data_IF_003968687609
#
_entry.id   IF_003968687609
#
_cell.length_a   1.000
_cell.length_b   1.000
_cell.length_c   1.000
_cell.angle_alpha   90.00
_cell.angle_beta   90.00
_cell.angle_gamma   90.00
#
_symmetry.space_group_name_H-M   'P 1'
#
loop_
_entity.id
_entity.type
_entity.pdbx_description
1 polymer ?
#
# COMPACT_ATOMS: atom_id res chain seq x y z
N UNK A 1 -27.67 -4.27 18.01
CA UNK A 1 -27.42 -3.37 17.32
C UNK A 1 -26.33 -2.30 17.60
N UNK A 2 -25.24 -2.83 17.84
CA UNK A 2 -23.91 -2.19 18.11
C UNK A 2 -22.85 -2.44 17.23
N UNK A 3 -22.91 -1.58 16.53
CA UNK A 3 -21.79 -1.84 15.13
C UNK A 3 -20.79 -0.98 15.73
N UNK A 4 -19.35 -2.04 16.42
CA UNK A 4 -18.65 -1.36 16.41
C UNK A 4 -17.84 -1.03 15.20
N UNK A 5 -18.06 0.38 14.67
CA UNK A 5 -17.46 1.07 13.23
C UNK A 5 -16.20 0.12 14.06
N UNK A 6 -15.37 -0.22 13.10
CA UNK A 6 -13.73 -0.63 13.02
C UNK A 6 -13.46 0.99 12.48
N UNK A 7 -12.51 1.51 12.91
CA UNK A 7 -11.83 2.62 12.95
C UNK A 7 -11.10 2.58 11.28
N UNK A 8 -12.07 3.64 10.28
CA UNK A 8 -11.94 3.31 8.80
C UNK A 8 -10.61 4.13 8.78
N UNK A 9 -9.38 3.61 8.59
CA UNK A 9 -8.27 3.70 8.56
C UNK A 9 -8.07 5.30 7.10
N UNK A 10 -8.07 6.10 7.30
CA UNK A 10 -8.31 7.25 6.82
C UNK A 10 -6.86 7.70 6.11
N UNK A 11 -6.82 7.15 4.38
CA UNK A 11 -5.09 6.97 4.23
C UNK A 11 -4.47 7.97 3.96
N UNK A 12 -2.99 8.34 4.53
CA UNK A 12 -2.18 8.84 4.19
C UNK A 12 -1.53 8.46 2.88
N UNK A 13 -1.61 8.21 1.61
CA UNK A 13 -1.04 8.16 0.38
C UNK A 13 0.36 8.37 0.03
N UNK A 14 0.79 9.75 0.70
CA UNK A 14 2.00 10.78 0.01
C UNK A 14 2.73 11.08 1.28
N UNK A 15 4.09 11.79 0.61
CA UNK A 15 4.85 12.87 1.60
C UNK A 15 3.87 14.27 2.14
N UNK A 16 4.38 14.52 3.20
CA UNK A 16 4.01 15.35 4.13
C UNK A 16 4.53 16.44 5.18
N UNK A 17 4.48 17.25 5.29
CA UNK A 17 5.09 18.34 5.76
C UNK A 17 5.88 18.99 5.11
N UNK A 18 7.37 19.13 5.74
CA UNK A 18 8.44 19.56 4.66
C UNK A 18 8.60 18.55 3.57
N UNK A 19 8.59 17.45 3.73
CA UNK A 19 8.67 16.26 2.76
C UNK A 19 7.63 16.31 1.19
N UNK A 20 6.55 17.01 1.80
CA UNK A 20 5.00 16.78 0.87
C UNK A 20 5.28 18.06 -0.01
N UNK A 21 6.37 18.78 0.52
CA UNK A 21 6.36 20.72 0.22
C UNK A 21 7.10 20.26 -0.61
N UNK A 22 8.34 19.87 -0.65
CA UNK A 22 9.35 19.48 -1.50
C UNK A 22 9.25 18.56 -2.50
N UNK A 23 8.15 17.66 -2.34
CA UNK A 23 7.57 16.89 -4.05
C UNK A 23 6.92 18.07 -4.32
N UNK A 24 6.53 18.55 -3.77
CA UNK A 24 5.95 19.43 -4.82
C UNK A 24 6.26 19.89 -5.35
N UNK A 25 7.59 20.68 -5.30
CA UNK A 25 8.82 21.45 -6.03
C UNK A 25 9.21 20.22 -6.89
N UNK A 26 9.89 19.63 -6.95
CA UNK A 26 9.80 18.17 -7.59
C UNK A 26 8.83 17.86 -8.67
N UNK A 27 7.83 18.02 -8.45
CA UNK A 27 6.87 17.67 -9.41
C UNK A 27 5.98 18.90 -10.33
N UNK A 28 6.34 19.93 -9.88
CA UNK A 28 6.11 21.37 -10.75
C UNK A 28 7.25 21.95 -11.72
N UNK A 29 7.12 22.91 -12.74
CA UNK A 29 8.16 23.58 -13.32
C UNK A 29 8.75 24.39 -12.00
N UNK A 30 10.11 24.21 -12.90
CA UNK A 30 11.05 25.03 -12.24
C UNK A 30 10.83 26.34 -11.58
N UNK A 31 10.22 27.52 -10.47
CA UNK A 31 9.95 28.62 -10.23
C UNK A 31 10.56 29.25 -10.79
N UNK A 32 10.08 30.47 -11.37
CA UNK A 32 11.20 31.56 -12.03
C UNK A 32 11.67 32.31 -11.12
N UNK A 33 10.79 32.89 -10.15
CA UNK A 33 11.50 33.73 -9.08
C UNK A 33 10.79 33.54 -7.78
N UNK A 34 11.14 33.94 -6.53
CA UNK A 34 11.10 33.72 -5.45
C UNK A 34 9.04 33.95 -4.98
N UNK A 35 8.81 35.02 -5.71
CA UNK A 35 6.93 35.02 -5.77
C UNK A 35 6.33 34.02 -6.02
N UNK A 36 6.81 33.26 -7.48
CA UNK A 36 6.67 31.72 -7.97
C UNK A 36 6.80 30.66 -6.97
N UNK A 37 7.14 30.42 -6.49
CA UNK A 37 8.00 29.69 -5.40
C UNK A 37 7.25 30.10 -4.41
N UNK A 38 6.63 30.96 -3.67
CA UNK A 38 6.61 31.37 -2.78
C UNK A 38 4.69 31.36 -2.80
N UNK A 39 4.15 31.31 -4.32
CA UNK A 39 2.77 31.00 -4.95
C UNK A 39 2.58 28.85 -5.31
N UNK A 40 3.78 28.46 -5.13
CA UNK A 40 3.68 26.73 -5.04
C UNK A 40 3.52 26.74 -3.49
N UNK A 41 4.01 27.25 -2.39
CA UNK A 41 4.01 26.78 -1.38
C UNK A 41 2.37 27.45 -0.46
N UNK A 42 1.82 28.74 -1.24
CA UNK A 42 0.21 28.82 -1.01
C UNK A 42 -0.34 27.91 -1.69
N UNK A 43 -0.45 27.43 -3.15
CA UNK A 43 -1.21 26.86 -3.26
C UNK A 43 -1.10 25.52 -3.03
N UNK A 44 -0.18 24.48 -2.80
CA UNK A 44 -0.17 23.30 -1.70
C UNK A 44 -1.13 23.46 -0.78
N UNK A 45 -0.54 24.51 0.60
CA UNK A 45 -1.67 25.07 1.55
C UNK A 45 -3.29 24.84 1.03
N UNK A 46 -2.96 25.67 -0.12
CA UNK A 46 -5.05 25.84 -0.41
C UNK A 46 -5.87 24.28 -0.63
N UNK A 47 -4.54 23.62 -1.37
CA UNK A 47 -5.30 22.19 -1.51
C UNK A 47 -5.24 21.58 -0.71
N UNK A 48 -5.18 21.72 0.46
CA UNK A 48 -5.28 20.90 2.01
C UNK A 48 -6.21 21.22 2.75
N UNK A 49 -6.35 22.86 2.41
CA UNK A 49 -7.53 23.45 2.76
C UNK A 49 -8.54 23.52 2.47
N UNK A 50 -9.10 22.96 1.07
CA UNK A 50 -10.34 22.90 0.86
C UNK A 50 -10.59 21.79 0.41
N UNK A 51 -11.94 21.19 1.48
CA UNK A 51 -13.03 20.54 1.52
C UNK A 51 -13.73 21.35 0.78
N UNK A 52 -14.00 21.59 0.35
CA UNK A 52 -15.22 22.18 -0.55
C UNK A 52 -15.82 21.65 -1.79
N UNK A 53 -17.22 21.12 -2.37
CA UNK A 53 -17.58 20.30 -3.39
C UNK A 53 -17.08 20.75 -4.36
N UNK A 54 -16.57 19.93 -5.52
CA UNK A 54 -16.24 19.70 -6.84
C UNK A 54 -16.69 21.28 -7.54
N UNK A 55 -16.17 22.11 -8.12
CA UNK A 55 -16.17 22.87 -8.84
C UNK A 55 -15.50 24.23 -9.42
N UNK A 56 -14.50 23.77 -8.81
CA UNK A 56 -13.41 25.08 -9.13
C UNK A 56 -11.87 24.63 -9.63
N UNK A 57 -11.62 23.49 -9.80
CA UNK A 57 -10.39 22.95 -10.23
C UNK A 57 -10.75 22.49 -11.41
N UNK A 58 -11.58 22.75 -12.56
CA UNK A 58 -11.89 22.29 -13.70
C UNK A 58 -10.51 22.65 -14.55
N UNK A 59 -10.46 23.93 -13.85
CA UNK A 59 -8.74 24.63 -14.96
C UNK A 59 -7.56 23.62 -14.83
N UNK A 60 -7.29 22.70 -13.80
CA UNK A 60 -6.19 22.04 -13.20
C UNK A 60 -6.47 20.58 -14.32
N UNK A 61 -5.05 20.10 -14.91
CA UNK A 61 -5.81 19.00 -15.19
C UNK A 61 -5.54 17.55 -14.21
N UNK A 62 -5.33 16.57 -14.92
CA UNK A 62 -5.72 15.41 -14.25
C UNK A 62 -3.86 15.08 -13.19
N UNK A 63 -2.68 15.28 -14.22
CA UNK A 63 -1.33 15.73 -13.51
C UNK A 63 -1.61 16.59 -12.26
N UNK A 64 -1.99 18.05 -12.59
CA UNK A 64 -1.75 18.78 -11.59
C UNK A 64 -2.40 18.55 -10.26
N UNK A 65 -3.56 17.83 -10.59
CA UNK A 65 -4.55 17.42 -9.12
C UNK A 65 -3.77 16.12 -8.80
N UNK A 66 -3.43 15.24 -8.97
CA UNK A 66 -2.25 14.31 -8.49
C UNK A 66 -1.02 14.74 -7.71
N UNK A 67 -0.36 16.04 -8.34
CA UNK A 67 0.72 16.50 -8.25
C UNK A 67 0.38 17.11 -6.63
N UNK A 68 -0.79 18.24 -6.89
CA UNK A 68 -1.13 18.91 -5.13
C UNK A 68 -1.66 17.83 -4.44
N UNK A 69 -1.88 16.78 -4.70
CA UNK A 69 -2.11 15.71 -3.57
C UNK A 69 -4.07 15.96 -3.49
N UNK A 70 -4.77 15.99 -4.49
CA UNK A 70 -6.17 16.05 -4.57
C UNK A 70 -6.87 14.60 -4.47
N UNK A 71 -6.65 13.22 -4.02
CA UNK A 71 -7.10 12.45 -4.37
C UNK A 71 -7.13 11.36 -2.92
N UNK A 72 -7.04 12.49 -1.70
CA UNK A 72 -6.61 11.83 0.04
C UNK A 72 -7.19 12.72 0.79
N UNK A 73 -8.06 12.24 1.44
CA UNK A 73 -8.68 12.41 2.67
C UNK A 73 -8.08 13.06 3.73
N UNK A 74 -7.54 14.30 4.04
CA UNK A 74 -6.43 14.33 4.68
C UNK A 74 -7.46 15.88 5.91
N UNK A 75 -7.83 15.14 6.63
CA UNK A 75 -8.98 15.35 7.47
C UNK A 75 -8.61 15.11 9.02
N UNK A 76 -7.81 16.47 9.93
CA UNK A 76 -8.06 16.39 11.93
C UNK A 76 -6.69 17.40 12.29
N UNK A 77 -5.52 17.65 11.46
CA UNK A 77 -4.94 18.79 11.90
C UNK A 77 -4.45 19.68 10.91
N UNK A 78 -4.52 20.42 9.91
CA UNK A 78 -4.37 20.77 8.48
C UNK A 78 -2.66 21.51 8.47
N UNK A 79 -2.37 20.77 7.20
CA UNK A 79 -1.36 20.84 6.99
C UNK A 79 -0.08 21.41 6.54
N UNK A 80 -0.88 22.83 7.27
CA UNK A 80 0.56 23.70 7.36
C UNK A 80 0.66 24.35 8.87
N UNK A 81 0.00 23.49 9.81
CA UNK A 81 0.58 23.20 10.66
C UNK A 81 2.05 22.04 10.90
N UNK A 82 1.95 21.11 10.46
CA UNK A 82 3.04 20.04 10.35
C UNK A 82 4.09 20.64 9.92
N UNK A 83 3.86 21.36 8.12
CA UNK A 83 4.75 22.00 7.68
C UNK A 83 5.63 23.05 8.39
N UNK A 84 4.62 23.91 9.58
CA UNK A 84 5.01 24.80 10.30
C UNK A 84 5.96 23.89 11.46
N UNK A 85 5.98 22.99 11.90
CA UNK A 85 7.16 22.11 12.86
C UNK A 85 8.09 22.15 12.12
N UNK A 86 8.09 21.29 11.46
CA UNK A 86 9.14 20.90 10.92
C UNK A 86 10.24 22.16 10.18
N UNK A 87 9.43 23.36 9.29
CA UNK A 87 10.09 24.39 9.18
C UNK A 87 10.85 25.16 10.30
N UNK A 88 10.42 25.20 11.41
CA UNK A 88 10.57 25.90 13.03
C UNK A 88 11.89 24.97 13.11
N UNK A 89 11.56 23.87 13.52
CA UNK A 89 13.06 22.74 13.65
C UNK A 89 14.18 23.27 13.04
N UNK A 90 14.18 23.62 11.71
CA UNK A 90 15.61 23.93 11.05
C UNK A 90 15.75 25.22 11.40
N UNK A 91 14.36 25.77 11.67
CA UNK A 91 15.13 27.17 11.33
C UNK A 91 15.66 27.68 12.53
N UNK A 92 14.85 26.78 13.64
CA UNK A 92 15.95 27.11 15.06
C UNK A 92 17.04 26.13 15.49
N UNK A 93 16.65 25.25 14.38
CA UNK A 93 18.32 24.35 14.59
C UNK A 93 20.27 24.94 14.89
N UNK A 94 20.81 24.53 15.57
CA UNK A 94 21.63 24.37 15.16
C UNK A 94 23.10 24.31 14.19
N UNK A 95 22.29 23.95 12.70
CA UNK A 95 22.64 23.65 11.56
C UNK A 95 23.20 25.03 10.42
N UNK A 96 24.17 24.51 9.99
CA UNK A 96 24.76 25.23 9.75
C UNK A 96 23.77 25.80 8.00
N UNK A 97 23.98 26.89 7.51
CA UNK A 97 22.76 27.71 6.37
C UNK A 97 23.34 26.60 5.41
N UNK A 98 24.64 26.45 4.78
CA UNK A 98 24.63 25.25 4.06
C UNK A 98 24.08 23.85 3.87
N UNK A 99 24.09 23.25 5.38
CA UNK A 99 23.91 22.32 5.23
C UNK A 99 22.39 22.21 5.22
N UNK A 100 21.24 23.05 6.02
CA UNK A 100 19.65 23.27 5.59
C UNK A 100 19.56 23.08 4.14
N UNK A 101 20.26 24.19 3.18
CA UNK A 101 20.36 24.65 1.38
C UNK A 101 20.86 22.73 1.29
N UNK A 102 21.92 22.34 1.40
CA UNK A 102 21.75 21.05 1.15
C UNK A 102 20.65 20.18 1.12
N UNK A 103 20.45 19.94 1.95
CA UNK A 103 18.84 19.24 2.57
C UNK A 103 17.56 19.85 1.61
N UNK A 104 17.11 20.98 1.74
CA UNK A 104 16.35 21.50 0.67
C UNK A 104 16.55 21.05 -0.31
N UNK A 105 17.85 21.57 -1.27
CA UNK A 105 17.70 21.03 -2.40
C UNK A 105 17.95 19.59 -3.11
N UNK A 106 18.34 18.73 -2.32
CA UNK A 106 18.45 17.41 -2.45
C UNK A 106 16.88 16.76 -2.33
N UNK A 107 16.02 17.05 -1.42
CA UNK A 107 14.65 16.37 -1.10
C UNK A 107 13.96 17.39 -2.47
N UNK A 108 13.94 19.07 -2.85
CA UNK A 108 13.74 19.25 -3.95
C UNK A 108 13.60 19.30 -5.00
N UNK A 109 14.83 18.69 -5.33
CA UNK A 109 15.37 18.12 -6.59
C UNK A 109 16.35 19.02 -7.36
N UNK A 110 16.58 19.93 -6.85
CA UNK A 110 17.39 21.16 -7.08
C UNK A 110 16.77 22.16 -7.87
N UNK A 111 15.64 22.06 -8.05
CA UNK A 111 14.35 22.61 -9.20
C UNK A 111 14.12 24.10 -8.41
N UNK A 112 14.79 24.21 -7.07
CA UNK A 112 14.05 25.80 -6.53
C UNK A 112 15.46 25.79 -5.53
N UNK A 113 16.25 27.08 -5.83
CA UNK A 113 17.61 27.10 -4.70
C UNK A 113 17.51 28.48 -4.53
N UNK A 114 16.97 29.18 -2.75
CA UNK A 114 17.39 30.14 -2.78
C UNK A 114 18.14 31.00 -2.71
N UNK A 115 19.50 30.55 -2.60
CA UNK A 115 20.49 31.35 -2.89
C UNK A 115 21.16 31.91 -4.35
N UNK A 116 20.51 31.19 -5.30
CA UNK A 116 20.59 31.67 -6.75
C UNK A 116 19.55 33.01 -6.93
N UNK A 117 18.64 33.26 -5.94
CA UNK A 117 17.96 34.07 -6.02
C UNK A 117 18.41 35.05 -4.73
N UNK A 118 19.61 35.27 -3.79
CA UNK A 118 19.81 36.06 -3.22
C UNK A 118 19.41 35.61 -1.96
N UNK A 119 19.02 35.28 -1.25
CA UNK A 119 18.54 34.32 -0.11
C UNK A 119 18.96 33.05 0.20
N UNK A 120 19.27 32.94 1.85
CA UNK A 120 19.92 32.42 2.88
C UNK A 120 18.95 31.30 2.42
N UNK A 121 18.91 30.04 2.53
CA UNK A 121 18.25 29.01 3.15
C UNK A 121 17.14 29.32 4.48
N UNK A 122 17.44 29.86 5.69
CA UNK A 122 16.73 30.03 6.70
C UNK A 122 16.24 31.08 6.56
N UNK A 123 16.19 32.10 5.43
CA UNK A 123 15.11 32.82 5.33
C UNK A 123 14.31 33.01 4.39
N UNK A 124 14.54 31.54 3.60
CA UNK A 124 13.59 30.97 2.75
C UNK A 124 12.49 30.29 3.86
N UNK A 125 12.99 29.40 4.69
CA UNK A 125 12.74 29.00 5.57
C UNK A 125 11.60 29.90 6.21
N UNK A 126 12.05 30.88 6.57
CA UNK A 126 10.88 31.60 7.82
C UNK A 126 9.72 32.34 6.94
N UNK A 127 10.12 32.65 5.50
CA UNK A 127 9.04 32.93 4.34
C UNK A 127 8.04 31.96 4.26
N UNK A 128 8.10 30.48 4.27
CA UNK A 128 7.15 29.54 5.01
C UNK A 128 6.69 29.47 5.95
N UNK A 129 7.38 29.72 7.09
CA UNK A 129 6.65 29.47 8.49
C UNK A 129 5.72 30.76 8.36
N UNK A 130 5.92 32.42 7.99
CA UNK A 130 5.40 33.23 7.89
C UNK A 130 4.05 33.27 7.20
N UNK A 131 4.23 32.37 5.98
CA UNK A 131 3.22 32.05 5.06
C UNK A 131 2.01 30.80 5.68
N UNK A 132 2.61 29.96 6.51
CA UNK A 132 1.44 29.38 7.22
C UNK A 132 1.10 29.77 8.31
N UNK A 133 2.13 30.76 9.55
CA UNK A 133 1.60 31.56 10.35
C UNK A 133 0.48 32.39 9.99
N UNK A 134 0.15 33.01 8.82
CA UNK A 134 -0.87 34.08 8.52
C UNK A 134 -2.06 33.06 8.10
N UNK A 135 -1.94 31.81 7.91
CA UNK A 135 -3.42 31.00 8.06
C UNK A 135 -4.31 31.47 9.30
N UNK A 136 -5.84 31.65 8.91
CA UNK A 136 -6.52 31.39 10.19
C UNK A 136 -6.18 29.86 10.65
N UNK A 137 -6.31 29.65 12.26
CA UNK A 137 -6.47 27.93 12.67
C UNK A 137 -7.44 27.61 12.22
N UNK A 138 -7.48 26.46 11.66
CA UNK A 138 -9.00 25.44 11.32
C UNK A 138 -9.87 25.30 12.81
N UNK A 139 -10.73 26.14 13.12
CA UNK A 139 -11.25 25.92 14.34
C UNK A 139 -12.55 24.59 13.78
N UNK A 140 -12.48 23.65 13.65
CA UNK A 140 -13.98 23.16 13.31
C UNK A 140 -14.65 22.82 14.30
N UNK A 141 -16.11 23.16 14.53
CA UNK A 141 -16.95 23.78 15.40
C UNK A 141 -16.90 22.09 16.18
N UNK A 142 -17.45 22.11 17.42
CA UNK A 142 -17.32 20.74 18.08
C UNK A 142 -16.28 19.69 18.41
N UNK A 143 -15.39 19.87 18.04
CA UNK A 143 -14.49 18.72 17.98
C UNK A 143 -13.59 19.48 19.44
N UNK A 144 -13.28 18.73 20.51
CA UNK A 144 -12.52 18.58 21.35
C UNK A 144 -10.92 18.68 20.43
N UNK A 145 -9.90 19.39 20.40
CA UNK A 145 -8.67 19.16 20.29
C UNK A 145 -8.36 17.73 20.84
N UNK A 146 -8.25 16.80 19.83
CA UNK A 146 -7.65 15.82 20.16
C UNK A 146 -6.26 15.82 20.68
N UNK A 147 -5.45 15.15 22.30
CA UNK A 147 -4.57 15.17 22.56
C UNK A 147 -3.51 15.01 21.21
N UNK A 148 -2.69 15.95 21.18
CA UNK A 148 -1.51 16.02 20.14
C UNK A 148 -1.08 15.30 19.65
N UNK A 149 -1.85 14.34 18.42
CA UNK A 149 -1.81 13.44 17.48
C UNK A 149 -2.76 12.16 18.33
N UNK A 150 -3.45 11.57 17.73
CA UNK A 150 -4.40 9.63 18.03
C UNK A 150 -2.57 9.26 17.89
N UNK A 151 -1.59 9.44 16.92
CA UNK A 151 -0.21 9.31 17.28
C UNK A 151 0.87 9.46 17.98
N UNK A 152 -0.01 10.07 19.37
CA UNK A 152 1.37 10.65 20.33
C UNK A 152 1.08 10.14 21.40
N UNK A 153 0.35 8.98 21.31
CA UNK A 153 0.41 7.90 22.42
C UNK A 153 1.29 6.95 21.96
N UNK A 154 1.41 6.64 20.90
CA UNK A 154 2.72 6.09 20.19
C UNK A 154 3.63 6.31 19.60
N UNK A 155 4.33 7.26 19.90
CA UNK A 155 5.09 7.86 18.82
C UNK A 155 6.76 7.57 19.83
N UNK A 156 7.54 7.18 19.35
CA UNK A 156 9.03 6.20 20.09
C UNK A 156 9.63 7.70 20.14
N UNK A 157 9.92 7.99 21.68
CA UNK A 157 11.33 8.93 21.87
C UNK A 157 11.77 8.72 20.84
N UNK A 158 12.12 10.49 20.35
CA UNK A 158 13.18 10.93 19.32
C UNK A 158 14.79 9.99 19.30
N UNK A 159 14.94 9.62 20.72
CA UNK A 159 16.25 8.86 21.18
C UNK A 159 16.60 7.61 21.11
N UNK A 160 14.91 6.79 20.46
CA UNK A 160 15.03 5.47 20.46
C UNK A 160 15.18 4.97 18.80
N UNK A 161 15.16 5.58 18.09
CA UNK A 161 15.01 5.80 16.53
C UNK A 161 15.76 6.72 16.44
N UNK A 162 16.68 7.60 16.49
CA UNK A 162 17.92 8.52 16.20
C UNK A 162 18.81 7.65 15.73
N UNK A 163 19.62 6.69 16.40
CA UNK A 163 20.49 6.13 15.90
C UNK A 163 19.86 4.96 14.68
N UNK A 164 19.37 4.42 14.76
CA UNK A 164 18.60 3.30 13.56
C UNK A 164 18.45 4.33 12.16
N UNK A 165 17.82 5.47 12.83
CA UNK A 165 17.77 6.29 11.32
C UNK A 165 19.30 7.07 10.52
N UNK A 166 20.19 7.38 11.57
CA UNK A 166 21.32 8.04 11.55
C UNK A 166 22.23 7.14 11.23
N UNK A 167 22.25 5.53 11.47
CA UNK A 167 22.91 4.53 10.77
C UNK A 167 22.73 3.78 9.03
N UNK A 168 21.28 4.34 9.08
CA UNK A 168 20.90 4.46 7.61
C UNK A 168 21.40 4.81 6.57
N UNK A 169 21.42 6.06 6.97
CA UNK A 169 22.09 7.54 6.28
C UNK A 169 23.05 7.57 6.02
N UNK A 170 24.37 6.74 7.32
CA UNK A 170 25.66 7.02 7.23
C UNK A 170 25.98 5.82 6.38
N UNK A 171 25.05 4.47 6.30
CA UNK A 171 25.45 3.15 5.58
C UNK A 171 25.23 3.98 3.89
N UNK A 172 24.30 4.60 3.49
CA UNK A 172 24.02 5.31 2.19
C UNK A 172 25.85 6.20 1.83
N UNK A 173 25.80 6.86 2.85
CA UNK A 173 26.95 7.86 2.96
C UNK A 173 28.28 7.21 2.48
N UNK A 174 28.14 6.21 3.09
CA UNK A 174 29.64 5.26 2.93
C UNK A 174 29.46 4.02 1.74
N UNK A 175 28.90 4.35 1.40
CA UNK A 175 28.67 3.42 -0.24
C UNK A 175 28.66 4.75 -1.13
N UNK A 176 28.71 5.79 -1.02
CA UNK A 176 28.95 6.94 -1.69
C UNK A 176 30.20 7.24 -2.37
N UNK A 177 30.96 7.21 -0.91
CA UNK A 177 32.58 7.16 -1.37
C UNK A 177 33.18 5.88 -1.62
N UNK A 178 32.51 4.79 -1.89
CA UNK A 178 33.16 3.61 -2.29
C UNK A 178 34.17 4.03 -3.52
N UNK A 179 35.19 2.32 -3.12
CA UNK A 179 35.94 2.56 -4.58
C UNK A 179 35.70 1.56 -5.79
N UNK A 180 34.22 1.71 -5.26
CA UNK A 180 33.47 0.45 -6.59
C UNK A 180 32.33 1.46 -6.93
N UNK A 181 32.39 1.64 -8.44
CA UNK A 181 31.19 2.56 -8.66
C UNK A 181 29.97 2.01 -8.06
N UNK A 182 29.17 2.71 -7.41
CA UNK A 182 27.99 2.48 -6.98
C UNK A 182 26.81 2.45 -8.30
N UNK A 183 25.75 1.46 -8.63
CA UNK A 183 25.29 1.27 -9.49
C UNK A 183 23.94 2.40 -9.98
N UNK A 184 24.40 3.37 -9.44
CA UNK A 184 23.31 4.59 -9.78
C UNK A 184 23.85 5.97 -9.25
N UNK A 185 22.84 7.23 -9.37
CA UNK A 185 23.55 8.31 -8.80
C UNK A 185 23.03 8.44 -7.44
N UNK A 186 23.99 8.50 -6.34
CA UNK A 186 23.95 9.04 -4.95
C UNK A 186 23.75 10.08 -4.72
N UNK A 187 22.78 10.57 -3.92
CA UNK A 187 22.88 11.92 -3.36
C UNK A 187 24.43 12.24 -3.19
N UNK A 188 24.87 13.20 -3.17
CA UNK A 188 26.34 13.55 -2.80
C UNK A 188 26.57 13.70 -1.11
N UNK A 189 28.32 12.80 -1.11
CA UNK A 189 28.42 12.75 0.61
C UNK A 189 28.21 14.06 1.21
N UNK A 190 28.43 15.43 1.04
CA UNK A 190 28.13 16.36 1.74
C UNK A 190 26.57 16.38 2.03
N UNK A 191 25.39 16.40 1.05
CA UNK A 191 24.08 16.15 1.22
C UNK A 191 23.40 14.98 2.40
N UNK A 192 24.30 14.31 2.15
CA UNK A 192 24.23 13.00 2.97
C UNK A 192 24.41 13.30 4.24
N UNK A 193 25.65 13.88 4.64
CA UNK A 193 25.82 14.39 6.15
C UNK A 193 24.95 15.25 6.29
N UNK A 194 24.73 16.14 5.57
CA UNK A 194 23.64 17.27 5.92
C UNK A 194 22.22 16.60 6.44
N UNK A 195 21.75 15.86 5.61
CA UNK A 195 20.58 14.43 6.30
C UNK A 195 20.86 13.93 7.42
N UNK A 196 21.91 13.55 7.75
CA UNK A 196 22.68 12.86 8.80
C UNK A 196 22.60 14.29 10.08
N UNK A 197 23.12 14.86 9.88
CA UNK A 197 23.09 15.95 11.07
C UNK A 197 21.58 16.54 10.88
N UNK A 198 20.49 16.52 10.03
CA UNK A 198 19.10 16.44 10.94
C UNK A 198 18.51 15.52 11.46
N UNK A 199 18.94 14.62 11.26
CA UNK A 199 18.13 13.40 11.98
C UNK A 199 19.09 13.39 13.68
N UNK A 200 20.07 13.55 13.58
CA UNK A 200 21.27 13.34 14.42
C UNK A 200 20.85 14.46 16.19
N UNK A 201 20.66 16.17 14.88
CA UNK A 201 20.88 16.83 16.01
C UNK A 201 19.53 17.67 16.02
N UNK A 202 18.25 17.32 14.92
CA UNK A 202 17.10 17.99 14.68
C UNK A 202 15.76 17.45 14.98
N UNK A 203 15.74 15.91 14.69
CA UNK A 203 14.45 15.09 14.69
C UNK A 203 14.80 14.20 13.57
N UNK A 204 14.66 12.97 14.45
CA UNK A 204 15.32 11.88 13.30
C UNK A 204 13.68 11.76 12.31
N UNK A 205 12.75 12.10 12.78
CA UNK A 205 11.70 11.61 11.72
C UNK A 205 11.48 12.83 10.71
N UNK A 206 12.21 13.80 10.67
CA UNK A 206 12.34 14.87 9.99
C UNK A 206 13.38 14.11 8.76
N UNK A 207 14.71 14.09 9.51
CA UNK A 207 15.86 13.50 8.73
C UNK A 207 15.49 12.63 8.13
N UNK A 208 14.45 11.44 8.51
CA UNK A 208 14.25 10.23 7.74
C UNK A 208 13.22 10.57 7.06
N UNK A 209 12.73 10.88 6.38
CA UNK A 209 11.21 12.13 5.60
C UNK A 209 12.22 12.97 4.74
N UNK A 210 12.67 13.20 5.05
CA UNK A 210 13.82 14.17 4.04
C UNK A 210 15.07 12.97 3.33
N UNK A 211 15.53 12.48 3.92
CA UNK A 211 16.42 11.27 3.13
C UNK A 211 15.16 10.36 2.18
N UNK A 212 14.52 9.58 2.70
CA UNK A 212 13.92 8.81 1.70
C UNK A 212 13.14 10.15 0.72
N UNK A 213 13.02 11.10 0.29
CA UNK A 213 12.50 12.12 -0.55
C UNK A 213 13.52 12.23 -1.40
N UNK A 214 15.10 12.56 -0.80
CA UNK A 214 16.07 12.79 -1.57
C UNK A 214 16.67 11.45 -2.33
N UNK A 215 16.40 10.31 -1.80
CA UNK A 215 16.26 8.85 -2.85
C UNK A 215 15.43 8.87 -3.77
N UNK A 216 14.21 8.85 -3.75
CA UNK A 216 13.16 9.29 -4.41
C UNK A 216 13.24 9.94 -5.78
N UNK A 217 14.07 11.01 -5.19
CA UNK A 217 14.47 12.43 -6.62
C UNK A 217 15.50 12.05 -6.97
N UNK A 218 16.76 11.26 -6.65
CA UNK A 218 18.02 11.35 -7.33
C UNK A 218 17.31 9.53 -7.78
N UNK A 219 16.35 8.56 -7.69
CA UNK A 219 15.80 7.31 -8.04
C UNK A 219 17.21 6.62 -7.62
N UNK A 220 17.49 6.41 -6.32
CA UNK A 220 18.64 5.50 -6.11
C UNK A 220 18.06 4.17 -5.64
N UNK A 221 18.35 3.47 -6.68
CA UNK A 221 18.38 1.97 -6.26
C UNK A 221 19.17 1.36 -5.19
N UNK A 222 18.18 0.93 -4.33
CA UNK A 222 18.32 0.28 -3.28
C UNK A 222 17.87 -0.97 -3.02
N UNK A 223 18.44 -2.06 -2.33
CA UNK A 223 18.11 -3.39 -1.74
C UNK A 223 16.57 -3.61 -0.96
N UNK A 224 16.40 -4.68 -1.49
CA UNK A 224 14.56 -5.49 -1.09
C UNK A 224 14.89 -4.91 0.52
N UNK A 225 16.19 -6.07 1.42
CA UNK A 225 16.39 -5.92 2.73
C UNK A 225 16.19 -4.38 3.29
N UNK A 226 16.98 -3.45 2.48
CA UNK A 226 16.64 -1.49 3.13
C UNK A 226 15.44 -1.24 3.16
N UNK A 227 14.96 -1.43 2.14
CA UNK A 227 13.36 -0.70 1.78
C UNK A 227 12.55 -1.22 2.70
N UNK A 228 12.41 -3.02 3.55
CA UNK A 228 11.89 -3.37 4.35
C UNK A 228 12.53 -2.76 5.99
N UNK A 229 13.83 -2.61 6.29
CA UNK A 229 13.85 -1.75 7.46
C UNK A 229 13.43 -0.30 7.29
N UNK A 230 13.27 0.48 6.03
CA UNK A 230 12.44 1.57 5.77
C UNK A 230 11.49 1.18 6.36
N UNK A 231 10.37 0.38 6.07
CA UNK A 231 9.21 -0.43 6.56
C UNK A 231 8.79 -0.19 7.67
N UNK A 232 9.83 -0.86 8.41
CA UNK A 232 10.05 -1.08 10.12
C UNK A 232 9.85 0.75 10.79
N UNK A 233 10.61 1.23 10.37
CA UNK A 233 11.45 2.66 10.44
C UNK A 233 10.38 3.38 10.89
N UNK A 234 9.43 3.60 8.87
CA UNK A 234 8.01 3.94 9.19
C UNK A 234 7.20 3.93 10.12
N UNK A 235 6.89 2.30 10.36
CA UNK A 235 5.69 1.62 10.98
C UNK A 235 6.29 2.17 12.66
N UNK A 236 7.22 2.55 12.72
CA UNK A 236 7.46 2.64 14.15
C UNK A 236 7.50 4.32 14.50
N UNK A 237 7.70 5.44 13.11
CA UNK A 237 6.92 6.47 13.36
C UNK A 237 5.58 6.96 13.43
N UNK A 238 4.91 5.18 12.95
CA UNK A 238 3.79 5.79 12.42
C UNK A 238 3.11 5.67 11.34
N UNK A 239 4.25 6.35 10.40
CA UNK A 239 3.74 6.60 8.75
C UNK A 239 3.18 5.41 8.29
N UNK A 240 1.86 6.02 7.23
CA UNK A 240 1.77 4.47 6.18
C UNK A 240 2.67 4.60 5.39
N UNK A 241 2.26 3.08 5.09
CA UNK A 241 3.69 2.56 4.35
C UNK A 241 3.85 3.10 2.93
N UNK A 242 3.08 3.65 2.29
CA UNK A 242 2.84 4.15 0.92
C UNK A 242 3.72 5.65 0.93
N UNK A 243 4.66 6.50 2.39
CA UNK A 243 5.49 6.95 2.16
C UNK A 243 6.49 6.47 2.05
N UNK A 244 6.61 5.39 2.08
CA UNK A 244 8.17 4.57 1.96
C UNK A 244 7.85 4.03 0.17
N UNK A 245 6.59 3.12 0.29
CA UNK A 245 6.52 2.27 -0.94
C UNK A 245 6.47 3.26 -2.14
N UNK A 246 6.30 4.23 -2.27
CA UNK A 246 5.68 5.20 -3.73
C UNK A 246 6.80 6.18 -3.66
N UNK A 247 7.64 5.72 -5.31
CA UNK A 247 8.31 6.89 -5.90
C UNK A 247 9.99 5.98 -5.41
N UNK A 248 10.51 5.16 -4.74
CA UNK A 248 11.04 4.21 -4.17
C UNK A 248 11.86 3.72 -5.33
N UNK A 249 12.98 3.62 -6.16
CA UNK A 249 13.63 2.43 -6.78
C UNK A 249 14.25 1.49 -6.02
N UNK A 250 13.42 0.45 -6.30
CA UNK A 250 13.85 -1.08 -5.19
C UNK A 250 14.06 -1.95 -6.07
N UNK A 251 15.47 -2.33 -6.16
CA UNK A 251 15.66 -3.44 -6.23
C UNK A 251 14.74 -5.02 -5.83
N UNK A 252 13.75 -5.23 -6.56
CA UNK A 252 12.71 -6.44 -6.34
C UNK A 252 13.37 -7.17 -6.52
N UNK A 253 12.80 -8.58 -5.86
CA UNK A 253 13.33 -9.90 -6.56
C UNK A 253 12.81 -10.36 -7.52
N UNK A 254 12.78 -11.26 -8.02
CA UNK A 254 12.23 -12.00 -9.06
C UNK A 254 10.86 -12.22 -8.60
N UNK A 255 9.79 -12.44 -9.24
CA UNK A 255 8.50 -12.73 -8.93
C UNK A 255 8.59 -13.95 -8.72
N UNK A 256 8.04 -15.11 -7.67
CA UNK A 256 8.09 -16.11 -7.04
C UNK A 256 6.76 -16.08 -6.52
N UNK A 257 6.08 -16.82 -7.29
CA UNK A 257 4.51 -17.26 -7.11
C UNK A 257 4.07 -18.14 -5.60
N UNK A 258 5.04 -18.53 -5.78
CA UNK A 258 5.76 -20.10 -4.53
C UNK A 258 5.74 -19.37 -2.82
N UNK A 259 6.40 -18.82 -2.86
CA UNK A 259 6.80 -17.60 -1.79
C UNK A 259 5.08 -17.09 -0.87
N UNK A 260 4.40 -16.89 -1.64
CA UNK A 260 2.88 -16.45 -0.98
C UNK A 260 3.34 -15.21 -0.29
N UNK A 261 4.07 -14.44 -0.53
CA UNK A 261 4.56 -13.22 0.31
C UNK A 261 3.23 -12.12 0.65
N UNK A 262 2.09 -12.43 0.08
CA UNK A 262 0.91 -11.68 0.56
C UNK A 262 0.21 -12.45 2.33
N UNK A 263 0.43 -11.03 2.91
CA UNK A 263 0.09 -10.78 4.47
C UNK A 263 -1.90 -10.93 4.35
N UNK A 264 -2.50 -11.05 3.43
CA UNK A 264 -3.94 -11.32 3.34
C UNK A 264 -4.30 -11.79 2.37
N UNK A 265 -5.42 -12.61 1.87
CA UNK A 265 -6.01 -12.86 0.81
C UNK A 265 -4.93 -12.97 -0.26
N UNK A 266 -5.24 -13.59 -1.60
CA UNK A 266 -4.07 -13.15 -2.67
C UNK A 266 -5.09 -14.40 -3.67
N UNK A 267 -4.64 -13.50 -5.31
CA UNK A 267 -5.09 -14.36 -6.28
C UNK A 267 -6.51 -14.52 -6.67
N UNK A 268 -6.93 -15.86 -7.17
CA UNK A 268 -8.60 -16.17 -7.24
C UNK A 268 -9.63 -15.67 -6.28
N UNK A 269 -8.93 -16.51 -4.89
CA UNK A 269 -9.98 -16.55 -3.50
C UNK A 269 -9.80 -14.86 -3.43
N UNK A 270 -9.06 -13.74 -3.29
CA UNK A 270 -9.00 -12.42 -3.08
C UNK A 270 -10.12 -11.79 -4.29
N UNK A 271 -9.78 -11.93 -5.68
CA UNK A 271 -10.39 -11.26 -6.56
C UNK A 271 -11.84 -11.34 -6.29
N UNK A 272 -12.36 -12.52 -5.78
CA UNK A 272 -13.44 -13.29 -5.53
C UNK A 272 -14.50 -12.35 -4.23
N UNK A 273 -13.75 -12.27 -3.27
CA UNK A 273 -14.65 -11.83 -2.44
C UNK A 273 -13.93 -10.21 -2.35
N UNK A 274 -13.79 -9.68 -3.63
CA UNK A 274 -13.86 -7.66 -3.71
C UNK A 274 -15.08 -7.72 -4.64
N UNK A 275 -15.43 -9.28 -4.95
CA UNK A 275 -16.65 -8.97 -5.73
C UNK A 275 -18.26 -8.42 -4.73
N UNK A 276 -18.10 -7.49 -3.91
CA UNK A 276 -19.31 -6.83 -3.38
C UNK A 276 -20.63 -6.12 -3.52
N UNK A 277 -21.41 -5.51 -2.91
CA UNK A 277 -22.61 -5.49 -3.81
C UNK A 277 -22.41 -4.23 -4.97
N UNK A 278 -21.49 -3.09 -5.33
CA UNK A 278 -21.05 -2.30 -6.25
C UNK A 278 -20.50 -2.86 -6.67
N UNK A 279 -20.00 -3.90 -7.02
CA UNK A 279 -18.72 -4.22 -7.86
C UNK A 279 -19.32 -4.49 -9.72
N UNK A 280 -19.03 -4.82 -10.39
CA UNK A 280 -18.93 -4.39 -11.91
C UNK A 280 -18.00 -5.06 -12.40
N UNK A 281 -18.16 -6.57 -12.69
CA UNK A 281 -17.47 -7.24 -13.48
C UNK A 281 -16.64 -7.20 -15.16
N UNK A 282 -16.19 -6.17 -14.67
CA UNK A 282 -15.57 -5.69 -15.85
C UNK A 282 -13.92 -5.51 -16.20
N UNK A 283 -13.52 -4.68 -17.10
CA UNK A 283 -12.35 -5.10 -17.19
C UNK A 283 -11.08 -3.98 -16.66
N UNK A 284 -12.06 -2.76 -16.18
CA UNK A 284 -11.50 -2.12 -15.06
C UNK A 284 -11.05 -2.35 -14.00
N UNK A 285 -11.72 -3.16 -13.31
CA UNK A 285 -12.34 -3.58 -11.81
C UNK A 285 -10.99 -4.75 -11.78
N UNK A 286 -11.05 -5.45 -12.81
CA UNK A 286 -9.70 -6.60 -13.20
C UNK A 286 -8.43 -6.02 -12.86
N UNK A 287 -8.26 -4.70 -13.34
CA UNK A 287 -6.68 -3.93 -13.60
C UNK A 287 -6.76 -3.72 -12.06
N UNK A 288 -7.70 -3.00 -11.39
CA UNK A 288 -7.33 -3.11 -9.94
C UNK A 288 -6.86 -3.87 -8.95
N UNK A 289 -7.77 -4.79 -9.47
CA UNK A 289 -7.49 -6.31 -8.56
C UNK A 289 -6.04 -6.92 -8.86
N UNK A 290 -5.55 -7.22 -10.23
CA UNK A 290 -4.24 -7.34 -10.56
C UNK A 290 -3.00 -6.26 -10.57
N UNK A 291 -3.62 -4.96 -10.25
CA UNK A 291 -2.59 -4.14 -9.71
C UNK A 291 -2.32 -4.03 -8.06
N UNK A 292 -3.28 -4.85 -7.76
CA UNK A 292 -3.31 -4.97 -6.06
C UNK A 292 -1.86 -5.56 -5.19
N UNK A 293 -1.06 -4.91 -5.73
CA UNK A 293 0.33 -5.67 -4.89
C UNK A 293 0.54 -5.44 -3.67
N UNK A 294 0.71 -5.98 -2.43
CA UNK A 294 0.59 -5.44 -1.11
C UNK A 294 2.14 -4.92 -0.98
N UNK A 295 1.97 -3.98 -0.10
CA UNK A 295 3.08 -3.15 0.25
C UNK A 295 4.39 -4.24 0.63
N UNK A 296 5.66 -3.63 0.33
CA UNK A 296 6.72 -4.84 0.10
C UNK A 296 6.70 -6.07 -0.90
N UNK A 297 5.86 -5.99 -1.88
CA UNK A 297 5.96 -7.07 -2.96
C UNK A 297 6.69 -6.79 -4.01
N UNK A 298 6.91 -7.47 -4.85
CA UNK A 298 7.43 -7.23 -6.18
C UNK A 298 6.68 -7.11 -7.06
N UNK A 299 6.26 -6.14 -7.95
CA UNK A 299 5.29 -5.17 -8.90
C UNK A 299 5.31 -6.52 -9.45
N UNK A 300 4.06 -6.66 -10.27
CA UNK A 300 3.32 -7.67 -10.63
C UNK A 300 3.40 -8.99 -10.29
N UNK A 301 3.57 -9.22 -8.95
CA UNK A 301 3.17 -10.63 -7.59
C UNK A 301 1.42 -11.05 -8.22
N UNK A 302 0.82 -9.82 -7.77
CA UNK A 302 -0.74 -10.07 -7.64
C UNK A 302 -0.79 -10.89 -8.70
N UNK A 303 -1.04 -9.94 -10.34
CA UNK A 303 -1.03 -10.47 -11.59
C UNK A 303 -0.47 -12.37 -11.45
N UNK A 304 0.84 -12.14 -11.11
CA UNK A 304 1.01 -13.50 -11.45
C UNK A 304 0.78 -14.86 -11.06
N UNK A 305 0.36 -14.46 -9.55
CA UNK A 305 -0.75 -15.61 -8.99
C UNK A 305 -2.31 -15.87 -9.34
N UNK A 306 -3.21 -14.51 -9.84
CA UNK A 306 -4.30 -14.38 -10.30
C UNK A 306 -4.01 -15.28 -11.58
N UNK A 307 -3.00 -14.90 -12.29
CA UNK A 307 -2.79 -15.60 -13.62
C UNK A 307 -2.24 -17.06 -13.45
N UNK A 308 -1.94 -17.71 -12.03
CA UNK A 308 -1.71 -18.85 -12.27
C UNK A 308 -2.92 -19.80 -11.71
N UNK A 309 -3.54 -19.16 -10.77
CA UNK A 309 -5.15 -19.80 -10.61
C UNK A 309 -5.46 -19.64 -11.57
N UNK A 310 -6.05 -18.59 -12.74
CA UNK A 310 -6.88 -18.74 -13.31
C UNK A 310 -6.28 -19.74 -14.67
N UNK A 311 -5.12 -19.62 -14.92
CA UNK A 311 -4.44 -20.57 -15.83
C UNK A 311 -4.90 -22.37 -15.43
N UNK A 312 -4.73 -22.62 -13.82
CA UNK A 312 -5.10 -24.26 -13.10
C UNK A 312 -6.55 -23.85 -13.42
N UNK A 313 -7.57 -23.43 -12.93
CA UNK A 313 -8.79 -23.56 -13.45
C UNK A 313 -9.45 -23.90 -15.04
N UNK A 314 -8.69 -22.84 -16.16
CA UNK A 314 -9.24 -22.75 -17.39
C UNK A 314 -8.20 -24.34 -17.96
N UNK A 315 -7.63 -24.44 -17.84
CA UNK A 315 -6.70 -25.95 -18.20
C UNK A 315 -7.14 -27.13 -17.30
N UNK A 316 -8.10 -27.31 -16.31
CA UNK A 316 -8.87 -28.30 -15.68
C UNK A 316 -10.07 -28.72 -16.19
N UNK A 317 -10.18 -30.12 -16.02
CA UNK A 317 -10.69 -30.92 -16.61
C UNK A 317 -12.62 -30.44 -15.74
N UNK A 318 -12.94 -29.14 -15.66
CA UNK A 318 -13.73 -29.13 -14.64
C UNK A 318 -15.17 -28.51 -15.05
N UNK A 319 -15.99 -29.24 -15.72
CA UNK A 319 -16.95 -28.55 -16.28
C UNK A 319 -17.47 -27.22 -16.41
N UNK A 320 -17.61 -26.81 -17.46
CA UNK A 320 -17.95 -25.42 -17.56
C UNK A 320 -18.75 -24.69 -16.23
N UNK A 321 -20.02 -25.22 -16.37
CA UNK A 321 -21.05 -25.32 -14.70
C UNK A 321 -20.46 -25.45 -13.52
N UNK A 322 -19.25 -26.31 -13.30
CA UNK A 322 -18.46 -26.09 -12.09
C UNK A 322 -17.54 -25.20 -11.54
N UNK A 323 -17.07 -24.51 -12.78
CA UNK A 323 -16.16 -23.06 -12.79
C UNK A 323 -17.20 -22.29 -12.12
N UNK A 324 -18.15 -22.10 -13.11
CA UNK A 324 -19.34 -21.20 -12.53
C UNK A 324 -20.11 -20.88 -11.31
N UNK A 325 -20.09 -22.18 -10.84
CA UNK A 325 -20.66 -22.66 -9.70
C UNK A 325 -19.37 -22.20 -8.56
N UNK A 326 -18.00 -22.50 -8.23
CA UNK A 326 -17.05 -22.08 -7.92
C UNK A 326 -16.85 -20.07 -7.54
N UNK A 327 -16.96 -20.02 -8.44
CA UNK A 327 -17.14 -18.75 -8.88
C UNK A 327 -18.33 -17.88 -7.93
N UNK A 328 -19.49 -18.37 -8.48
CA UNK A 328 -20.54 -17.49 -7.82
C UNK A 328 -20.53 -18.29 -6.04
N UNK A 329 -19.81 -19.05 -5.74
CA UNK A 329 -19.57 -19.84 -4.88
C UNK A 329 -18.78 -18.70 -3.65
N UNK A 330 -17.81 -18.79 -3.94
CA UNK A 330 -16.51 -17.64 -3.57
C UNK A 330 -16.57 -16.26 -3.52
N UNK A 331 -17.74 -15.54 -4.54
CA UNK A 331 -18.02 -13.69 -4.69
C UNK A 331 -19.74 -13.75 -4.41
N UNK A 332 -19.41 -12.68 -3.54
CA UNK A 332 -21.07 -12.03 -3.04
C UNK A 332 -22.12 -12.18 -4.53
N UNK A 333 -21.33 -11.77 -5.67
CA UNK A 333 -21.77 -11.25 -6.70
C UNK A 333 -21.48 -12.00 -8.28
N UNK A 334 -21.50 -12.65 -8.68
CA UNK A 334 -21.06 -13.26 -9.50
C UNK A 334 -21.03 -13.12 -10.74
N UNK A 335 -21.92 -11.86 -11.35
CA UNK A 335 -22.10 -11.26 -12.32
C UNK A 335 -22.86 -12.05 -13.58
N UNK A 336 -23.05 -12.09 -14.82
CA UNK A 336 -23.24 -13.00 -15.94
C UNK A 336 -22.75 -13.24 -16.48
N UNK A 337 -21.33 -13.73 -16.52
CA UNK A 337 -20.31 -14.31 -17.58
C UNK A 337 -20.04 -15.69 -17.25
N UNK A 338 -20.21 -16.25 -18.49
CA UNK A 338 -19.50 -17.58 -18.13
C UNK A 338 -18.46 -17.70 -17.53
N UNK A 339 -18.25 -18.97 -16.45
CA UNK A 339 -16.78 -19.04 -15.64
C UNK A 339 -15.60 -19.00 -16.71
N UNK A 340 -16.04 -19.91 -17.59
CA UNK A 340 -14.45 -20.02 -18.45
C UNK A 340 -13.89 -18.69 -19.21
N UNK A 341 -15.41 -17.84 -19.77
CA UNK A 341 -14.65 -16.36 -20.59
C UNK A 341 -14.47 -15.46 -19.61
N UNK A 342 -14.94 -15.73 -18.43
CA UNK A 342 -13.79 -14.60 -17.12
C UNK A 342 -12.80 -15.16 -16.77
N UNK A 343 -12.39 -16.68 -16.68
CA UNK A 343 -10.86 -17.11 -16.43
C UNK A 343 -10.32 -16.31 -16.88
N UNK A 344 -11.08 -16.35 -18.92
CA UNK A 344 -10.04 -15.79 -19.71
C UNK A 344 -9.73 -14.81 -20.38
N UNK A 345 -10.46 -13.65 -19.28
CA UNK A 345 -10.57 -11.93 -19.05
C UNK A 345 -9.73 -11.28 -18.13
N UNK A 346 -9.73 -12.33 -17.29
CA UNK A 346 -8.52 -12.61 -15.88
C UNK A 346 -7.59 -12.88 -16.34
N UNK A 347 -7.45 -13.57 -17.05
CA UNK A 347 -6.07 -14.36 -17.71
C UNK A 347 -5.12 -13.32 -18.93
N UNK A 348 -6.01 -12.82 -19.61
CA UNK A 348 -5.86 -11.86 -20.46
C UNK A 348 -5.16 -10.47 -19.74
N UNK A 349 -6.04 -9.47 -18.72
CA UNK A 349 -6.01 -8.64 -18.10
C UNK A 349 -4.16 -9.14 -17.04
N UNK A 350 -4.38 -9.84 -16.49
CA UNK A 350 -3.09 -10.72 -15.50
C UNK A 350 -1.81 -10.13 -16.42
N UNK A 351 -2.03 -10.89 -17.92
CA UNK A 351 -0.65 -10.65 -19.22
C UNK A 351 -0.38 -8.97 -19.54
N UNK A 352 -1.33 -8.62 -19.46
CA UNK A 352 -1.34 -7.16 -19.83
C UNK A 352 -0.29 -6.59 -18.34
N UNK A 353 -0.77 -6.40 -17.50
CA UNK A 353 -0.41 -5.83 -16.46
C UNK A 353 1.28 -6.88 -16.39
N UNK A 354 1.63 -7.99 -16.15
CA UNK A 354 3.18 -8.65 -16.38
C UNK A 354 3.76 -7.98 -17.13
N UNK A 355 3.29 -7.68 -18.68
CA UNK A 355 4.35 -6.65 -19.28
C UNK A 355 4.29 -5.97 -19.08
N UNK A 356 4.05 -4.89 -18.50
CA UNK A 356 4.29 -4.01 -18.20
C UNK A 356 4.49 -3.35 -16.65
N UNK A 357 4.69 -4.41 -15.48
CA UNK A 357 4.80 -4.35 -14.17
C UNK A 357 6.48 -5.12 -14.15
N UNK A 358 6.65 -6.03 -15.42
CA UNK A 358 7.60 -7.16 -14.87
C UNK A 358 7.83 -7.93 -16.37
N UNK A 359 8.74 -7.04 -17.32
CA UNK A 359 8.25 -7.38 -18.73
C UNK A 359 9.39 -8.73 -18.90
N UNK A 360 10.02 -8.63 -18.25
CA UNK A 360 11.06 -9.78 -17.87
C UNK A 360 10.41 -11.41 -17.52
N UNK A 361 9.35 -11.14 -16.49
CA UNK A 361 8.82 -12.46 -16.30
C UNK A 361 8.14 -13.38 -17.11
N UNK A 362 8.82 -14.19 -16.76
CA UNK A 362 8.11 -15.77 -18.24
C UNK A 362 7.49 -16.48 -16.75
N UNK A 363 6.09 -16.76 -17.37
CA UNK A 363 5.12 -17.47 -16.77
C UNK A 363 5.56 -18.75 -16.27
N UNK A 364 5.97 -19.49 -15.12
CA UNK A 364 5.94 -20.96 -14.31
C UNK A 364 4.98 -21.38 -13.60
N UNK A 365 3.91 -21.97 -14.45
CA UNK A 365 2.96 -22.74 -13.10
C UNK A 365 3.83 -23.72 -12.24
N UNK A 366 3.78 -23.54 -11.39
CA UNK A 366 4.34 -24.55 -10.15
C UNK A 366 3.68 -26.31 -10.19
N UNK A 367 4.06 -26.76 -10.13
CA UNK A 367 3.53 -28.17 -9.53
C UNK A 367 2.53 -27.62 -8.26
N UNK A 368 1.27 -28.20 -8.29
CA UNK A 368 0.04 -28.22 -7.23
C UNK A 368 0.76 -28.25 -6.13
N UNK A 369 0.65 -28.42 -4.76
CA UNK A 369 1.08 -28.73 -3.61
C UNK A 369 0.32 -29.14 -2.69
N UNK A 370 0.13 -30.68 -3.11
CA UNK A 370 -0.70 -31.68 -2.70
C UNK A 370 -0.47 -32.52 -1.79
N UNK A 371 0.23 -31.91 -0.60
CA UNK A 371 0.85 -32.39 0.28
C UNK A 371 -0.55 -32.54 1.81
N UNK A 372 -1.09 -31.41 1.33
CA UNK A 372 -2.20 -31.26 2.23
C UNK A 372 -3.54 -31.86 1.73
N UNK A 373 -4.01 -32.37 0.66
CA UNK A 373 -4.93 -32.71 -0.30
C UNK A 373 -6.30 -33.61 0.83
N UNK A 374 -5.52 -34.57 1.37
CA UNK A 374 -6.28 -35.27 2.45
C UNK A 374 -7.05 -34.51 3.75
N UNK A 375 -5.91 -33.50 4.01
CA UNK A 375 -6.71 -32.69 5.19
C UNK A 375 -7.89 -31.65 4.88
N UNK A 376 -7.41 -31.02 3.60
CA UNK A 376 -8.03 -29.73 3.09
C UNK A 376 -9.52 -30.23 3.23
N UNK A 377 -9.50 -31.92 1.98
CA UNK A 377 -10.82 -32.59 1.85
C UNK A 377 -11.65 -33.02 2.89
N UNK A 378 -11.00 -33.42 3.35
CA UNK A 378 -11.67 -34.09 5.15
C UNK A 378 -12.18 -32.35 5.90
N UNK A 379 -12.14 -31.08 5.71
CA UNK A 379 -12.72 -30.40 5.95
C UNK A 379 -13.92 -29.72 5.29
N UNK A 380 -13.66 -29.98 3.77
CA UNK A 380 -14.58 -29.98 2.65
C UNK A 380 -15.82 -30.65 3.34
N UNK A 381 -15.15 -31.75 3.04
CA UNK A 381 -16.32 -33.17 3.00
C UNK A 381 -17.08 -32.94 4.45
N UNK A 382 -16.71 -32.56 5.96
CA UNK A 382 -17.08 -32.50 7.23
C UNK A 382 -17.87 -31.06 7.07
N UNK A 383 -17.84 -29.91 6.27
CA UNK A 383 -18.72 -28.62 5.81
C UNK A 383 -20.12 -29.00 5.42
N UNK A 384 -19.93 -29.51 4.22
CA UNK A 384 -21.01 -30.18 3.43
C UNK A 384 -22.29 -30.85 4.00
N UNK A 385 -22.24 -31.36 4.67
CA UNK A 385 -23.85 -31.56 5.70
C UNK A 385 -24.54 -30.18 6.27
N UNK A 386 -23.60 -29.72 7.08
CA UNK A 386 -24.22 -28.96 7.24
C UNK A 386 -24.69 -27.45 6.55
N UNK A 387 -24.36 -27.37 5.10
CA UNK A 387 -24.34 -26.69 3.99
C UNK A 387 -25.44 -27.02 3.40
N UNK A 388 -26.05 -28.38 3.46
CA UNK A 388 -26.66 -28.86 2.05
C UNK A 388 -27.86 -28.16 1.71
N UNK A 389 -28.86 -27.82 2.94
CA UNK A 389 -30.14 -26.97 2.38
C UNK A 389 -29.41 -25.26 2.10
N UNK A 390 -28.66 -24.99 2.05
CA UNK A 390 -27.82 -23.38 1.91
C UNK A 390 -28.30 -23.35 0.38
N UNK A 391 -27.96 -21.87 -0.05
CA UNK A 391 -28.11 -21.80 -0.94
C UNK A 391 -27.55 -20.06 -1.13
N UNK A 392 -26.39 -19.93 -1.88
CA UNK A 392 -25.47 -18.79 -1.99
C UNK A 392 -26.47 -17.68 -3.48
N UNK A 393 -25.93 -16.40 -3.07
CA UNK A 393 -26.13 -15.32 -3.79
C UNK A 393 -28.24 -15.58 -4.48
N UNK A 394 -29.07 -15.64 -3.15
CA UNK A 394 -29.96 -16.38 -3.22
C UNK A 394 -31.21 -14.82 -3.86
N UNK A 395 -30.65 -13.89 -4.12
CA UNK A 395 -31.37 -12.51 -5.02
C UNK A 395 -30.76 -12.36 -6.24
N UNK A 396 -29.77 -13.07 -6.47
CA UNK A 396 -28.53 -12.84 -8.05
C UNK A 396 -29.21 -14.19 -8.75
N UNK A 397 -28.26 -15.05 -8.55
CA UNK A 397 -28.00 -16.43 -9.49
C UNK A 397 -27.95 -17.34 -7.92
N UNK A 398 -29.12 -18.32 -7.59
CA UNK A 398 -28.73 -19.18 -6.86
C UNK A 398 -28.45 -20.10 -7.08
N UNK A 399 -27.08 -20.69 -7.05
CA UNK A 399 -26.10 -21.69 -6.74
C UNK A 399 -26.62 -22.48 -4.96
N UNK A 400 -27.29 -23.62 -5.35
CA UNK A 400 -26.70 -24.66 -4.52
C UNK A 400 -25.88 -24.73 -3.70
N UNK A 401 -25.28 -24.72 -2.35
CA UNK A 401 -24.10 -24.98 -1.92
C UNK A 401 -23.55 -26.38 -2.19
N UNK A 402 -24.76 -27.38 -1.97
CA UNK A 402 -24.23 -29.03 -2.72
C UNK A 402 -23.16 -29.00 -4.25
N UNK A 403 -23.49 -27.73 -4.93
CA UNK A 403 -23.06 -27.51 -6.64
C UNK A 403 -21.34 -26.98 -6.11
N UNK A 404 -21.44 -25.89 -5.38
CA UNK A 404 -20.39 -25.44 -5.39
C UNK A 404 -19.26 -26.26 -4.24
N UNK A 405 -19.59 -26.50 -3.22
CA UNK A 405 -19.18 -27.79 -2.22
C UNK A 405 -18.62 -29.16 -2.94
N UNK A 406 -19.37 -29.52 -4.31
CA UNK A 406 -18.68 -30.60 -5.42
C UNK A 406 -17.59 -30.42 -6.14
N UNK A 407 -17.76 -28.97 -6.37
CA UNK A 407 -17.02 -28.39 -7.06
C UNK A 407 -15.18 -28.11 -6.26
N UNK A 408 -15.63 -27.28 -4.97
CA UNK A 408 -14.23 -27.46 -4.39
C UNK A 408 -13.69 -29.15 -3.96
N UNK A 409 -14.46 -30.09 -3.57
CA UNK A 409 -13.92 -31.21 -3.51
C UNK A 409 -13.19 -31.53 -4.98
N UNK A 410 -13.47 -31.18 -6.02
CA UNK A 410 -12.74 -31.62 -7.18
C UNK A 410 -11.58 -30.88 -7.54
N UNK A 411 -11.34 -29.44 -7.21
CA UNK A 411 -10.58 -28.67 -7.17
C UNK A 411 -9.22 -29.19 -6.24
N UNK A 412 -9.55 -29.38 -4.76
CA UNK A 412 -9.10 -30.59 -4.14
C UNK A 412 -8.27 -31.05 -4.36
N UNK A 413 -8.95 -32.41 -5.13
CA UNK A 413 -8.14 -33.31 -5.74
C UNK A 413 -7.65 -33.55 -6.51
N UNK A 414 -7.90 -33.40 -7.76
CA UNK A 414 -7.61 -32.82 -8.79
C UNK A 414 -6.99 -31.73 -9.79
N UNK A 415 -7.15 -30.87 -9.24
CA UNK A 415 -6.04 -29.28 -9.74
C UNK A 415 -5.13 -29.05 -8.35
N UNK A 416 -5.89 -28.21 -7.12
CA UNK A 416 -4.56 -27.74 -6.30
C UNK A 416 -5.54 -27.66 -5.10
N UNK A 417 -5.24 -28.22 -4.03
CA UNK A 417 -5.79 -28.10 -2.50
C UNK A 417 -5.59 -26.70 -2.11
N UNK A 418 -4.33 -26.19 -2.13
CA UNK A 418 -4.11 -24.93 -1.53
C UNK A 418 -5.02 -23.56 -2.37
N UNK A 419 -5.18 -23.82 -3.66
CA UNK A 419 -6.81 -23.04 -4.77
C UNK A 419 -7.70 -23.41 -4.03
N UNK A 420 -7.96 -24.64 -3.53
CA UNK A 420 -9.18 -25.07 -3.17
C UNK A 420 -9.31 -24.91 -1.45
N UNK A 421 -8.37 -24.91 -0.86
CA UNK A 421 -8.46 -24.51 0.34
C UNK A 421 -9.25 -22.73 0.43
N UNK A 422 -8.41 -21.75 -0.26
CA UNK A 422 -8.56 -20.65 -0.04
C UNK A 422 -9.98 -20.00 -0.64
N UNK A 423 -10.74 -21.02 -1.64
CA UNK A 423 -11.77 -20.92 -1.75
C UNK A 423 -12.56 -21.36 -1.08
N UNK A 424 -12.18 -22.52 -0.11
CA UNK A 424 -13.09 -22.98 0.57
C UNK A 424 -13.54 -21.73 2.07
N UNK A 425 -12.56 -21.10 2.47
CA UNK A 425 -12.12 -20.48 3.19
C UNK A 425 -13.45 -19.43 2.55
N UNK A 426 -13.36 -18.50 1.41
CA UNK A 426 -14.25 -18.09 0.84
C UNK A 426 -16.23 -18.13 1.35
N UNK A 427 -16.02 -19.50 0.28
CA UNK A 427 -17.42 -20.33 0.34
C UNK A 427 -18.00 -20.10 2.36
N UNK A 428 -17.11 -20.58 3.52
CA UNK A 428 -17.67 -20.39 4.61
C UNK A 428 -17.78 -18.90 5.00
N UNK A 429 -17.64 -17.72 4.51
CA UNK A 429 -18.06 -16.86 4.89
C UNK A 429 -19.56 -16.62 3.69
N UNK A 430 -19.58 -16.66 2.76
CA UNK A 430 -20.38 -16.73 1.74
C UNK A 430 -21.46 -17.18 2.29
N UNK A 431 -21.53 -18.28 2.85
CA UNK A 431 -22.57 -18.76 3.59
C UNK A 431 -22.75 -18.86 5.16
N UNK A 432 -21.89 -17.75 5.89
CA UNK A 432 -22.04 -17.72 7.39
C UNK A 432 -22.44 -18.34 7.93
N UNK A 433 -21.06 -19.93 7.64
CA UNK A 433 -21.06 -21.24 8.33
C UNK A 433 -20.21 -20.84 9.95
N UNK A 434 -20.87 -20.86 10.81
CA UNK A 434 -20.26 -21.24 12.25
C UNK A 434 -19.40 -21.85 12.91
N UNK A 435 -18.14 -21.44 12.75
CA UNK A 435 -16.93 -22.11 13.35
C UNK A 435 -16.65 -21.93 14.87
N UNK A 436 -16.30 -23.43 15.31
CA UNK A 436 -15.88 -23.80 16.73
C UNK A 436 -14.58 -22.82 16.88
N UNK A 437 -13.80 -22.71 17.70
CA UNK A 437 -12.00 -22.30 18.03
C UNK A 437 -11.63 -23.30 17.82
N UNK A 438 -11.82 -24.60 17.61
CA UNK A 438 -10.63 -25.72 17.52
C UNK A 438 -10.66 -25.48 15.88
N UNK A 439 -12.11 -25.22 15.34
CA UNK A 439 -11.49 -25.19 14.13
C UNK A 439 -11.08 -24.37 13.03
N UNK A 440 -11.53 -23.33 14.18
CA UNK A 440 -10.45 -22.14 13.39
C UNK A 440 -9.01 -22.07 13.53
N UNK A 441 -8.55 -23.21 14.42
CA UNK A 441 -7.57 -23.58 14.89
C UNK A 441 -6.71 -24.46 14.07
N UNK A 442 -7.32 -25.00 13.30
CA UNK A 442 -7.24 -25.94 12.47
C UNK A 442 -7.00 -25.68 11.01
N UNK A 443 -7.70 -24.35 10.91
CA UNK A 443 -7.69 -23.83 9.54
C UNK A 443 -6.44 -22.53 9.21
N UNK A 444 -5.80 -22.17 10.60
CA UNK A 444 -4.48 -21.91 10.95
C UNK A 444 -3.24 -22.56 10.43
N UNK A 445 -3.48 -23.80 11.76
CA UNK A 445 -2.63 -24.24 10.96
C UNK A 445 -2.70 -25.03 9.55
N UNK A 446 -3.66 -25.19 8.53
CA UNK A 446 -3.42 -25.74 7.24
C UNK A 446 -2.95 -24.36 6.95
N UNK A 447 -3.34 -23.38 7.03
CA UNK A 447 -2.84 -21.91 6.48
C UNK A 447 -1.37 -21.82 6.32
N UNK A 448 -0.67 -21.97 7.79
CA UNK A 448 0.64 -21.58 8.24
C UNK A 448 1.51 -23.11 7.48
N UNK A 449 0.63 -24.47 7.19
CA UNK A 449 1.80 -25.20 6.40
C UNK A 449 1.94 -24.94 4.73
N UNK A 450 0.80 -24.23 4.17
CA UNK A 450 0.65 -23.56 3.10
C UNK A 450 1.59 -22.77 3.06
N UNK A 451 1.76 -21.93 3.96
CA UNK A 451 2.72 -20.67 4.03
C UNK A 451 2.14 -19.07 3.74
N UNK A 452 0.71 -19.14 4.73
CA UNK A 452 0.33 -18.07 3.91
C UNK A 452 0.51 -17.19 4.96
N UNK A 453 0.18 -16.01 4.61
CA UNK A 453 0.85 -14.85 5.40
C UNK A 453 -0.27 -14.27 6.85
N UNK A 454 -0.33 -13.94 7.65
CA UNK A 454 -0.58 -13.72 9.17
C UNK A 454 -2.19 -13.39 9.31
N UNK A 455 -2.60 -12.63 8.48
CA UNK A 455 -3.78 -12.24 8.20
C UNK A 455 -5.10 -13.03 6.94
N UNK A 456 -4.43 -14.10 6.47
CA UNK A 456 -4.90 -14.83 5.26
C UNK A 456 -6.31 -15.64 5.77
N UNK A 457 -6.44 -16.38 7.16
CA UNK A 457 -7.25 -17.32 7.92
C UNK A 457 -8.21 -16.21 8.46
N UNK A 458 -7.62 -15.27 9.12
CA UNK A 458 -8.20 -14.12 10.43
C UNK A 458 -9.91 -13.72 9.34
N UNK A 459 -9.58 -13.75 7.97
CA UNK A 459 -11.20 -12.91 6.99
C UNK A 459 -12.63 -14.26 7.77
N UNK A 460 -12.40 -15.63 8.12
CA UNK A 460 -13.11 -16.09 8.84
C UNK A 460 -13.35 -16.09 10.26
N UNK A 461 -12.48 -14.95 11.29
CA UNK A 461 -12.96 -15.16 12.72
C UNK A 461 -13.69 -14.80 13.15
N UNK A 462 -14.68 -13.98 12.56
CA UNK A 462 -15.85 -13.39 12.73
C UNK A 462 -16.72 -14.16 12.58
N UNK A 463 -17.03 -15.76 12.21
CA UNK A 463 -17.73 -16.77 12.33
C UNK A 463 -17.33 -17.64 13.10
N UNK A 464 -16.57 -17.37 14.21
CA UNK A 464 -16.42 -17.97 15.09
C UNK A 464 -17.81 -17.88 16.79
N UNK A 465 -18.02 -19.04 16.76
CA UNK A 465 -19.47 -18.49 18.18
C UNK A 465 -19.17 -18.09 19.29
N UNK A 466 -19.14 -16.78 19.48
CA UNK A 466 -19.02 -16.22 20.86
C UNK A 466 -19.43 -17.24 22.40
N UNK A 467 -18.57 -17.84 22.90
CA UNK A 467 -18.85 -19.42 23.76
C UNK A 467 -19.82 -18.30 24.93
#
# INVERSE_FOLDING_TARGET
>A
MTGRQEPYYVDYDADFGLSGLTEAFTLSPAPENTGAALGLVMAKLDAYDHECPVGSVDHLSADERSILGYDISHDEWGYADELREDVRRLVESPLADEAIRAVWRAAAGGVWDPAAHGMSARDWLRRIDETCAARPPRKIPGRRPAPSSWWGAWRPAADEVRDDVVAEIRSCREQSTGPLPSPGPLPSPDTLSALEEVAARVHPDLGFRLFLRALKVHSVRIEKARYDRFQVLGQRFGHPAALIDFGLDVAWPPIDTARRDATWDFGFSHLAGQAHQDWCANREELRKAAEGDGIGQTPGSAAAVLLEDALRLLRSALPDAAVTALWAGASDRPGSTDGRDWLRLIADVCRERLREAAPAYTLVVAPARTELADTVLREVRETAPAVVDKVISPHWHPVPATDVMDALEHVVTRIDPDLGFRLFLRVLNALSVRLTQERYDRYEAIGERFGYGEYHVSDVDHLIEAG
#
